data_IF_283383081940
#
_entry.id   IF_283383081940
#
_cell.length_a   1.000
_cell.length_b   1.000
_cell.length_c   1.000
_cell.angle_alpha   90.00
_cell.angle_beta   90.00
_cell.angle_gamma   90.00
#
_symmetry.space_group_name_H-M   'P 1'
#
loop_
_entity.id
_entity.type
_entity.pdbx_description
1 polymer ?
#
# COMPACT_ATOMS: atom_id res chain seq x y z
N UNK A 1 -3.48 5.19 13.87
CA UNK A 1 -2.14 5.43 13.98
C UNK A 1 -0.90 4.39 13.48
N UNK A 2 -1.32 3.38 14.15
CA UNK A 2 -0.29 1.98 13.64
C UNK A 2 -0.74 1.83 11.71
N UNK A 3 -1.78 1.88 11.55
CA UNK A 3 -1.98 1.70 10.68
C UNK A 3 -1.75 2.66 9.22
N UNK A 4 -1.24 3.74 9.31
CA UNK A 4 -0.17 4.72 8.78
C UNK A 4 1.09 4.51 8.49
N UNK A 5 1.57 3.85 9.79
CA UNK A 5 3.10 3.48 9.96
C UNK A 5 3.57 2.33 8.68
N UNK A 6 2.13 1.36 9.34
CA UNK A 6 2.20 0.15 8.55
C UNK A 6 2.53 0.55 7.26
N UNK A 7 1.41 1.45 6.23
CA UNK A 7 1.12 1.82 4.85
C UNK A 7 2.87 2.78 4.42
N UNK A 8 2.89 3.83 5.34
CA UNK A 8 3.90 4.10 4.90
C UNK A 8 5.23 3.11 4.52
N UNK A 9 5.48 1.97 5.21
CA UNK A 9 6.68 1.33 5.40
C UNK A 9 6.68 0.18 3.71
N UNK A 10 5.56 -0.21 3.79
CA UNK A 10 4.66 -0.71 2.74
C UNK A 10 4.64 -0.49 1.39
N UNK A 11 4.46 1.00 1.52
CA UNK A 11 3.79 1.91 0.59
C UNK A 11 5.21 1.90 -0.08
N UNK A 12 6.13 2.41 0.77
CA UNK A 12 7.97 2.13 0.16
C UNK A 12 8.44 0.72 -0.89
N UNK A 13 8.25 -0.27 0.34
CA UNK A 13 8.38 -1.55 -0.40
C UNK A 13 7.56 -1.69 -1.70
N UNK A 14 6.89 -1.17 -2.14
CA UNK A 14 5.87 -1.21 -3.39
C UNK A 14 7.03 -0.45 -4.52
N UNK A 15 7.34 0.63 -4.05
CA UNK A 15 7.96 1.29 -5.54
C UNK A 15 9.49 0.50 -5.56
N UNK A 16 9.94 -0.40 -4.50
CA UNK A 16 11.00 -1.67 -5.67
C UNK A 16 10.23 -2.59 -6.30
N UNK A 17 8.32 -2.79 -6.01
CA UNK A 17 8.24 -4.08 -6.65
C UNK A 17 7.60 -3.17 -8.29
N UNK A 18 7.11 -2.44 -7.69
CA UNK A 18 6.52 -1.47 -9.44
C UNK A 18 8.17 -1.06 -10.36
N UNK A 19 9.12 -0.95 -9.63
CA UNK A 19 10.31 -0.19 -10.18
C UNK A 19 10.89 -1.80 -11.10
N UNK A 20 10.71 -3.09 -10.23
CA UNK A 20 11.12 -4.23 -10.71
C UNK A 20 10.32 -4.80 -12.11
N UNK A 21 8.97 -4.51 -11.67
CA UNK A 21 8.21 -4.77 -13.14
C UNK A 21 8.65 -3.61 -13.95
N UNK A 22 8.25 -2.54 -14.00
CA UNK A 22 8.75 -1.26 -15.35
C UNK A 22 10.18 -1.64 -15.41
N UNK A 23 10.89 -1.81 -15.36
CA UNK A 23 12.06 -2.35 -15.60
C UNK A 23 12.03 -3.95 -16.42
N UNK A 24 11.47 -5.12 -15.89
CA UNK A 24 11.70 -6.15 -16.46
C UNK A 24 10.21 -5.55 -18.09
N UNK A 25 9.36 -4.37 -18.09
CA UNK A 25 8.59 -4.50 -19.33
C UNK A 25 9.69 -3.52 -20.06
N UNK A 26 10.74 -2.46 -19.53
CA UNK A 26 11.43 -1.79 -20.89
C UNK A 26 12.82 -2.95 -21.10
N UNK A 27 12.57 -3.59 -20.56
CA UNK A 27 13.73 -4.97 -21.24
C UNK A 27 14.86 -4.45 -20.41
N UNK A 28 14.77 -4.17 -19.06
CA UNK A 28 15.76 -4.17 -18.08
C UNK A 28 16.76 -2.55 -17.87
N UNK A 29 16.15 -1.86 -19.00
CA UNK A 29 16.98 -0.30 -18.78
C UNK A 29 16.31 0.16 -17.13
N UNK A 30 17.37 1.03 -16.92
CA UNK A 30 17.29 1.56 -15.06
C UNK A 30 15.84 2.91 -15.52
N UNK A 31 15.44 2.47 -14.45
CA UNK A 31 14.24 3.68 -14.24
C UNK A 31 15.27 4.90 -13.89
N UNK A 32 14.93 6.15 -14.43
CA UNK A 32 15.27 7.73 -13.70
C UNK A 32 14.22 8.38 -13.46
N UNK A 33 14.13 8.61 -12.01
CA UNK A 33 12.87 9.16 -11.70
C UNK A 33 12.87 10.58 -12.03
N UNK A 34 13.96 11.15 -12.44
CA UNK A 34 14.16 12.82 -12.43
C UNK A 34 14.09 13.90 -11.51
N UNK A 35 14.12 13.26 -10.52
CA UNK A 35 14.34 14.02 -8.87
C UNK A 35 13.30 13.32 -7.99
N UNK A 36 13.37 13.72 -6.88
CA UNK A 36 12.76 13.78 -5.14
C UNK A 36 11.45 14.21 -5.83
N UNK A 37 10.78 14.74 -6.62
CA UNK A 37 9.65 15.01 -6.26
C UNK A 37 8.76 13.84 -7.21
N UNK A 38 9.30 12.91 -8.26
CA UNK A 38 8.47 12.48 -9.09
C UNK A 38 8.75 10.70 -7.91
N UNK A 39 9.71 10.84 -7.32
CA UNK A 39 9.95 9.65 -5.94
C UNK A 39 8.79 9.80 -5.16
N UNK A 40 8.59 10.79 -4.39
CA UNK A 40 7.53 11.17 -3.96
C UNK A 40 6.25 10.95 -4.07
N UNK A 41 6.06 11.27 -5.18
CA UNK A 41 4.04 11.50 -5.51
C UNK A 41 4.08 9.30 -6.05
N UNK A 42 4.98 8.92 -6.13
CA UNK A 42 4.82 7.45 -6.27
C UNK A 42 4.72 6.80 -5.07
N UNK A 43 5.53 7.15 -4.36
CA UNK A 43 5.81 6.99 -3.10
C UNK A 43 4.54 7.17 -1.85
N UNK A 44 3.60 8.53 -2.48
CA UNK A 44 2.21 9.10 -1.63
C UNK A 44 1.51 8.01 -2.36
N UNK A 45 1.53 7.84 -4.04
CA UNK A 45 -0.04 6.98 -4.13
C UNK A 45 0.37 5.51 -3.41
N UNK A 46 1.63 4.83 -3.50
CA UNK A 46 1.67 3.97 -2.95
C UNK A 46 1.23 3.82 -1.20
N UNK A 47 1.35 4.65 -0.67
CA UNK A 47 0.79 4.92 0.56
C UNK A 47 -0.52 4.94 0.87
N UNK A 48 -1.57 5.42 -0.15
CA UNK A 48 -3.07 5.82 0.21
C UNK A 48 -3.44 4.83 -0.21
N UNK A 49 -2.97 3.68 -1.50
CA UNK A 49 -3.11 2.75 -1.60
C UNK A 49 -3.51 1.38 -0.48
N UNK A 50 -2.37 1.76 0.06
CA UNK A 50 -1.98 0.56 1.02
C UNK A 50 -3.20 1.07 1.92
N UNK A 51 -3.20 2.06 2.71
CA UNK A 51 -3.93 3.00 4.05
C UNK A 51 -5.39 2.43 3.30
N UNK A 52 -5.83 2.89 2.63
CA UNK A 52 -7.33 2.60 2.01
C UNK A 52 -7.42 0.95 2.27
N UNK A 53 -7.03 0.17 1.27
CA UNK A 53 -6.64 -1.31 2.15
C UNK A 53 -7.13 -1.87 3.41
N UNK A 54 -5.43 -1.60 3.96
CA UNK A 54 -5.71 -1.36 5.60
C UNK A 54 -7.03 -1.35 5.95
N UNK A 55 -7.33 0.25 5.73
CA UNK A 55 -8.71 0.32 6.54
C UNK A 55 -9.64 -0.30 6.12
N UNK A 56 -10.56 -0.61 4.95
CA UNK A 56 -11.40 -1.53 4.49
C UNK A 56 -11.21 -2.81 5.27
N UNK A 57 -10.21 -3.72 5.48
CA UNK A 57 -9.61 -4.39 5.89
C UNK A 57 -10.13 -5.03 7.56
N UNK A 58 -9.46 -3.73 8.06
CA UNK A 58 -10.24 -3.95 8.94
C UNK A 58 -11.13 -3.34 10.25
N UNK A 59 -11.98 -2.76 9.14
CA UNK A 59 -13.69 -2.01 9.31
C UNK A 59 -13.96 -3.56 8.80
N UNK A 60 -14.03 -4.17 7.73
CA UNK A 60 -14.68 -5.45 7.50
C UNK A 60 -14.40 -6.21 8.51
N UNK A 61 -13.08 -6.83 9.39
CA UNK A 61 -12.80 -7.55 10.24
C UNK A 61 -13.42 -6.81 11.55
N UNK A 62 -13.38 -5.67 11.94
CA UNK A 62 -14.89 -5.13 13.03
C UNK A 62 -16.52 -5.22 12.61
N UNK A 63 -16.38 -5.53 11.41
CA UNK A 63 -17.82 -5.81 11.67
C UNK A 63 -17.95 -7.51 11.91
N UNK A 64 -16.92 -7.98 10.56
CA UNK A 64 -17.52 -9.70 11.25
C UNK A 64 -17.40 -10.12 12.75
N UNK A 65 -16.69 -9.21 13.57
CA UNK A 65 -17.03 -10.25 15.03
C UNK A 65 -17.95 -9.30 15.45
N UNK A 66 -18.77 -8.37 15.05
CA UNK A 66 -19.74 -8.13 15.72
C UNK A 66 -20.72 -8.91 15.67
N UNK A 67 -20.27 -9.40 14.51
CA UNK A 67 -21.51 -9.80 13.63
C UNK A 67 -21.72 -11.27 14.34
N UNK A 68 -20.56 -12.06 14.80
CA UNK A 68 -20.20 -13.45 15.79
C UNK A 68 -20.76 -13.30 16.75
N UNK A 69 -20.63 -12.06 17.64
CA UNK A 69 -21.04 -11.87 19.06
C UNK A 69 -22.55 -11.40 18.80
N UNK A 70 -22.86 -10.77 18.09
CA UNK A 70 -24.71 -10.97 18.06
C UNK A 70 -25.31 -12.29 17.58
N UNK A 71 -24.94 -13.23 17.34
CA UNK A 71 -25.62 -14.52 16.84
C UNK A 71 -25.04 -15.55 18.09
N UNK A 72 -24.79 -15.16 19.37
CA UNK A 72 -24.37 -15.98 20.49
C UNK A 72 -25.31 -15.62 21.45
N UNK A 73 -26.47 -14.99 21.45
CA UNK A 73 -27.57 -14.86 22.29
C UNK A 73 -28.86 -15.89 21.65
#
# INVERSE_FOLDING_TARGET
>A
MFRAAAAGVLGFILIFVESMIVMKLKGYATIEFGGIAPFINVWAMNFFFVFAILTQLTNWYGSKNRLEEDQSY
#
